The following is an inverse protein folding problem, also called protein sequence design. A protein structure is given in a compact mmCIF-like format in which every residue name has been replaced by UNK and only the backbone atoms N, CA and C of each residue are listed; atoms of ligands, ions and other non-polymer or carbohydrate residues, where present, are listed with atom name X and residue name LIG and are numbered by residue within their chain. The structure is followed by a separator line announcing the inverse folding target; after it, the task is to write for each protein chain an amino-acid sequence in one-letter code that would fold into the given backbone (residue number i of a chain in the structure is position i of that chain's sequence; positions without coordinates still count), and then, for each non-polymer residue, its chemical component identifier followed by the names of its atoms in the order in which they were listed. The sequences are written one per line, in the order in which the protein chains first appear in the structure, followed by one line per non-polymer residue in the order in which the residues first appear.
data_IF_989576865917
#
_entry.id   IF_989576865917
#
_cell.length_a   1.000
_cell.length_b   1.000
_cell.length_c   1.000
_cell.angle_alpha   90.00
_cell.angle_beta   90.00
_cell.angle_gamma   90.00
#
_symmetry.space_group_name_H-M   'P 1'
#
loop_
_entity.id
_entity.type
_entity.pdbx_description
1 polymer ?
#
# COMPACT_ATOMS: atom_id res chain seq x y z
N UNK A 1 -7.87 -11.72 20.07
CA UNK A 1 -7.02 -11.19 19.25
C UNK A 1 -7.69 -9.73 18.24
N UNK A 2 -6.95 -9.27 18.08
CA UNK A 2 -8.10 -7.55 17.48
C UNK A 2 -8.03 -7.26 16.27
N UNK A 3 -9.27 -7.18 16.00
CA UNK A 3 -9.43 -6.74 14.04
C UNK A 3 -8.65 -6.44 13.73
N UNK A 4 -7.91 -5.10 14.50
CA UNK A 4 -6.58 -3.99 13.95
C UNK A 4 -5.30 -4.68 13.65
N UNK A 5 -5.07 -6.25 14.78
CA UNK A 5 -4.04 -6.52 14.35
C UNK A 5 -4.10 -7.81 12.87
N UNK A 6 -5.38 -7.89 13.01
CA UNK A 6 -6.00 -9.03 11.37
C UNK A 6 -5.78 -7.98 10.23
N UNK A 7 -5.92 -6.91 10.46
CA UNK A 7 -5.84 -5.81 9.15
C UNK A 7 -4.21 -5.37 9.25
N UNK A 8 -3.61 -5.15 10.02
CA UNK A 8 -2.10 -5.12 9.83
C UNK A 8 -1.39 -6.15 9.38
N UNK A 9 -1.96 -7.28 9.82
CA UNK A 9 -1.19 -8.41 9.17
C UNK A 9 -1.29 -8.85 7.69
N UNK A 10 -2.95 -8.27 6.98
CA UNK A 10 -3.19 -8.37 5.89
C UNK A 10 -2.25 -7.42 5.03
N UNK A 11 -1.99 -5.83 5.96
CA UNK A 11 -1.09 -4.95 4.93
C UNK A 11 -0.25 -5.30 4.61
N UNK A 12 0.62 -6.38 5.96
CA UNK A 12 2.27 -6.59 5.53
C UNK A 12 2.04 -7.79 4.58
N UNK A 13 1.32 -8.59 4.34
CA UNK A 13 1.04 -9.82 2.99
C UNK A 13 1.45 -9.36 1.85
N UNK A 14 0.03 -8.09 1.53
CA UNK A 14 0.19 -7.62 0.15
C UNK A 14 1.44 -6.38 -0.16
N UNK A 15 2.02 -6.00 0.93
CA UNK A 15 3.84 -5.54 0.53
C UNK A 15 4.61 -6.41 0.13
N UNK A 16 4.86 -7.81 0.92
CA UNK A 16 5.66 -8.62 0.37
C UNK A 16 5.32 -8.95 -0.87
N UNK A 17 4.25 -9.51 -0.82
CA UNK A 17 3.52 -9.60 -2.21
C UNK A 17 4.34 -8.58 -3.70
N UNK A 18 3.89 -7.40 -2.87
CA UNK A 18 3.90 -6.16 -4.08
C UNK A 18 6.23 -6.23 -4.70
N UNK A 19 6.84 -6.23 -2.78
CA UNK A 19 8.22 -6.39 -3.23
C UNK A 19 8.46 -7.67 -3.87
N UNK A 20 7.58 -8.81 -3.97
CA UNK A 20 8.29 -10.03 -4.73
C UNK A 20 7.98 -9.49 -6.22
N UNK A 21 6.98 -9.31 -6.45
CA UNK A 21 6.13 -8.82 -8.14
C UNK A 21 7.04 -7.99 -8.04
N UNK A 22 7.98 -7.23 -7.89
CA UNK A 22 8.92 -5.26 -8.03
C UNK A 22 10.36 -6.22 -8.14
N UNK A 23 10.77 -7.14 -7.27
CA UNK A 23 11.99 -7.65 -7.48
C UNK A 23 12.14 -8.64 -8.91
N UNK A 24 10.87 -9.39 -9.25
CA UNK A 24 10.99 -10.24 -10.22
C UNK A 24 10.77 -9.86 -11.61
N UNK A 25 10.28 -8.80 -11.55
CA UNK A 25 9.91 -7.66 -12.78
C UNK A 25 10.72 -6.19 -13.08
N UNK A 26 12.09 -6.67 -12.94
CA UNK A 26 13.19 -5.28 -12.99
C UNK A 26 13.34 -4.89 -13.64
N UNK A 27 12.92 -5.58 -14.95
CA UNK A 27 13.03 -4.60 -16.67
C UNK A 27 11.62 -4.72 -17.20
N UNK A 28 10.43 -5.24 -16.66
CA UNK A 28 9.36 -5.21 -17.42
C UNK A 28 8.06 -4.77 -16.90
N UNK A 29 7.72 -5.21 -15.13
CA UNK A 29 6.91 -4.73 -14.70
C UNK A 29 5.92 -3.29 -15.77
N UNK A 30 4.57 -3.89 -16.38
CA UNK A 30 3.45 -3.05 -17.25
C UNK A 30 3.84 -1.91 -16.47
N UNK A 31 3.48 -1.03 -16.52
CA UNK A 31 3.18 0.14 -15.64
C UNK A 31 1.62 -0.06 -15.17
N UNK A 32 1.11 -0.90 -15.86
CA UNK A 32 -0.51 -1.20 -15.52
C UNK A 32 -0.43 -1.93 -14.44
N UNK A 33 0.77 -2.69 -13.76
CA UNK A 33 0.80 -3.32 -12.70
C UNK A 33 1.12 -2.59 -11.64
N UNK A 34 2.05 -1.12 -11.89
CA UNK A 34 1.80 -0.12 -11.10
C UNK A 34 1.14 0.90 -10.71
N UNK A 35 0.35 1.05 -12.01
CA UNK A 35 -0.70 1.66 -12.06
C UNK A 35 -2.19 0.63 -10.88
N UNK A 36 -1.99 -0.33 -11.15
CA UNK A 36 -3.00 -0.99 -10.13
C UNK A 36 -3.03 -0.73 -8.43
N UNK A 37 -1.57 -0.99 -8.68
CA UNK A 37 -1.05 -0.81 -7.24
C UNK A 37 -1.57 0.50 -6.80
N UNK A 38 -1.11 1.41 -7.83
CA UNK A 38 -1.37 3.12 -6.66
C UNK A 38 -3.02 3.21 -6.95
N UNK A 39 -3.39 2.77 -7.52
CA UNK A 39 -4.87 3.07 -7.86
C UNK A 39 -5.84 2.30 -6.27
N UNK A 40 -5.09 0.71 -5.82
CA UNK A 40 -5.74 0.48 -4.73
C UNK A 40 -5.14 1.15 -3.52
N UNK A 41 -3.58 1.73 -3.39
CA UNK A 41 -3.64 2.48 -2.75
C UNK A 41 -4.53 3.98 -2.57
N UNK A 42 -4.96 4.46 -3.68
CA UNK A 42 -5.79 5.76 -3.72
C UNK A 42 -7.07 5.07 -2.90
N UNK A 43 -7.50 4.25 -2.67
CA UNK A 43 -9.17 3.47 -2.41
C UNK A 43 -8.94 3.72 -0.85
N UNK A 44 -7.59 3.11 -0.55
CA UNK A 44 -7.38 2.98 0.94
C UNK A 44 -7.12 4.00 1.56
N UNK A 45 -6.50 5.50 1.21
CA UNK A 45 -6.38 6.85 1.36
C UNK A 45 -7.58 7.42 1.29
N UNK A 46 -8.43 6.92 0.59
CA UNK A 46 -9.77 7.54 0.75
C UNK A 46 -10.50 6.87 1.74
N UNK A 47 -10.36 5.43 2.24
CA UNK A 47 -10.94 5.42 3.46
C UNK A 47 -10.64 5.64 4.86
N UNK A 48 -9.11 5.87 4.93
CA UNK A 48 -8.39 6.75 5.70
C UNK A 48 -8.61 7.85 6.00
N UNK A 49 -9.17 8.64 5.24
CA UNK A 49 -9.48 9.98 4.95
C UNK A 49 -10.64 10.45 5.64
N UNK A 50 -11.51 9.37 5.96
CA UNK A 50 -12.80 9.19 6.59
C UNK A 50 -12.20 9.02 8.27
N UNK A 51 -11.51 8.94 8.60
CA UNK A 51 -11.19 7.94 9.84
C UNK A 51 -10.23 8.94 10.52
N UNK A 52 -9.31 9.28 9.73
CA UNK A 52 -8.30 10.52 10.22
C UNK A 52 -8.44 11.60 9.47
N UNK A 53 -8.75 12.27 8.37
CA UNK A 53 -8.70 13.53 7.84
C UNK A 53 -8.16 13.32 6.99
N UNK A 54 -7.99 13.99 5.70
CA UNK A 54 -7.19 13.87 4.32
C UNK A 54 -5.88 13.98 4.45
N UNK A 55 -5.28 15.06 5.69
CA UNK A 55 -3.87 15.43 5.65
C UNK A 55 -2.69 14.18 6.20
N UNK A 56 -3.29 13.32 7.36
CA UNK A 56 -3.21 12.83 8.34
C UNK A 56 -3.15 11.32 7.36
N UNK A 57 -4.56 10.92 6.76
CA UNK A 57 -4.40 9.84 5.97
C UNK A 57 -3.28 9.85 5.07
N UNK A 58 -3.23 10.66 3.88
CA UNK A 58 -2.08 11.21 2.68
C UNK A 58 -0.86 11.22 3.51
N UNK A 59 -0.44 11.57 4.90
CA UNK A 59 1.35 11.54 6.08
C UNK A 59 1.07 9.60 6.10
N UNK A 60 0.24 9.01 6.17
CA UNK A 60 0.49 7.68 6.36
C UNK A 60 0.53 6.88 5.10
N UNK A 61 -0.20 6.94 3.79
CA UNK A 61 0.03 6.66 2.88
C UNK A 61 1.68 6.68 1.99
N UNK A 62 2.37 8.03 2.47
CA UNK A 62 3.24 8.23 1.86
C UNK A 62 4.26 7.35 2.60
N UNK A 63 4.61 7.13 4.08
CA UNK A 63 5.22 6.81 5.20
C UNK A 63 5.24 5.09 4.57
N UNK A 64 4.10 4.65 4.59
CA UNK A 64 4.12 3.23 4.56
C UNK A 64 4.32 2.79 2.84
N UNK A 65 4.90 3.56 2.10
CA UNK A 65 4.87 4.02 1.15
C UNK A 65 6.34 3.57 0.79
N UNK A 66 6.80 4.81 1.51
CA UNK A 66 8.70 4.77 1.61
C UNK A 66 9.21 3.78 2.33
N UNK A 67 8.71 3.45 3.28
CA UNK A 67 9.36 1.55 4.12
C UNK A 67 9.01 0.48 3.02
N UNK A 68 7.94 0.63 2.29
CA UNK A 68 7.86 -0.27 1.83
C UNK A 68 9.09 -1.15 0.52
N UNK A 69 8.95 0.04 -0.27
CA UNK A 69 9.48 0.09 -1.90
C UNK A 69 10.76 0.83 -1.45
N UNK A 70 11.30 1.94 -0.99
CA UNK A 70 12.52 2.74 -0.39
C UNK A 70 13.33 1.74 0.21
#
# INVERSE_FOLDING_TARGET
MSEVAFLRKRIEMECEAMKHAMNSFRATASHDIINNQYNSIGNIQEQLAVIVGEQEAAKIAVEVYIQAIG
#
